data_IF_107393849776
#
_entry.id   IF_107393849776
#
_cell.length_a   1.000
_cell.length_b   1.000
_cell.length_c   1.000
_cell.angle_alpha   90.00
_cell.angle_beta   90.00
_cell.angle_gamma   90.00
#
_symmetry.space_group_name_H-M   'P 1'
#
loop_
_entity.id
_entity.type
_entity.pdbx_description
1 polymer ?
#
# COMPACT_ATOMS: atom_id res chain seq x y z
N UNK A 1 -12.39 10.45 12.17
CA UNK A 1 -11.46 11.11 11.54
C UNK A 1 -9.87 10.65 11.46
N UNK A 2 -9.29 9.95 10.77
CA UNK A 2 -7.61 10.17 10.99
C UNK A 2 -7.13 11.55 10.86
N UNK A 3 -5.51 11.45 11.63
CA UNK A 3 -4.67 12.97 10.95
C UNK A 3 -4.39 12.49 9.45
N UNK A 4 -4.30 13.82 9.17
CA UNK A 4 -3.64 14.17 7.45
C UNK A 4 -2.58 13.36 7.00
N UNK A 5 -1.75 13.64 7.95
CA UNK A 5 -0.28 12.74 7.76
C UNK A 5 -0.43 11.36 7.70
N UNK A 6 -1.67 10.84 8.32
CA UNK A 6 -1.55 9.24 7.64
C UNK A 6 -2.44 9.52 6.53
N UNK A 7 -3.47 9.86 6.12
CA UNK A 7 -4.00 9.87 5.14
C UNK A 7 -3.23 9.88 3.53
N UNK A 8 -2.08 11.01 3.87
CA UNK A 8 -0.97 11.33 2.94
C UNK A 8 0.01 10.31 2.96
N UNK A 9 0.74 9.53 4.33
CA UNK A 9 1.22 8.69 3.95
C UNK A 9 0.63 7.75 3.40
N UNK A 10 -0.90 7.21 3.37
CA UNK A 10 -1.42 6.06 2.31
C UNK A 10 -1.41 6.26 1.23
N UNK A 11 -1.49 7.42 0.23
CA UNK A 11 -1.36 8.12 -0.74
C UNK A 11 0.07 7.60 -1.50
N UNK A 12 0.92 8.51 -0.87
CA UNK A 12 2.57 8.27 -1.00
C UNK A 12 2.70 6.55 -1.16
N UNK A 13 2.25 5.46 -0.36
CA UNK A 13 2.56 4.23 -0.12
C UNK A 13 1.61 3.69 -1.53
N UNK A 14 0.68 4.01 -1.53
CA UNK A 14 -0.04 3.49 -2.76
C UNK A 14 0.62 3.98 -3.87
N UNK A 15 0.97 5.15 -4.56
CA UNK A 15 1.88 5.87 -5.72
C UNK A 15 3.47 4.79 -6.13
N UNK A 16 3.72 4.74 -4.85
CA UNK A 16 4.87 3.96 -4.73
C UNK A 16 4.73 2.34 -4.79
N UNK A 17 3.50 1.83 -4.79
CA UNK A 17 3.17 0.65 -5.12
C UNK A 17 2.95 0.50 -6.55
N UNK A 18 2.35 1.17 -6.82
CA UNK A 18 2.10 1.54 -8.13
C UNK A 18 3.26 1.67 -9.27
N UNK A 19 4.03 2.46 -8.77
CA UNK A 19 5.29 2.48 -9.76
C UNK A 19 6.28 1.24 -9.58
N UNK A 20 6.55 0.69 -8.66
CA UNK A 20 7.36 -0.25 -8.41
C UNK A 20 6.91 -1.76 -8.88
N UNK A 21 5.48 -1.78 -8.67
CA UNK A 21 4.52 -3.41 -9.28
C UNK A 21 5.35 -4.29 -10.44
N UNK A 22 5.35 -3.84 -11.37
CA UNK A 22 6.12 -4.66 -12.85
C UNK A 22 7.48 -4.75 -12.03
N UNK A 23 8.33 -4.34 -11.65
CA UNK A 23 9.81 -4.54 -11.53
C UNK A 23 9.61 -5.10 -10.07
N UNK A 24 8.51 -5.43 -8.96
CA UNK A 24 8.38 -6.78 -8.12
C UNK A 24 7.94 -7.65 -8.59
N UNK A 25 7.26 -7.60 -9.34
CA UNK A 25 6.68 -9.13 -10.28
C UNK A 25 7.89 -9.90 -11.22
N UNK A 26 8.42 -9.07 -11.82
CA UNK A 26 9.42 -9.52 -12.24
C UNK A 26 10.44 -9.97 -11.18
N UNK A 27 11.19 -9.18 -10.47
CA UNK A 27 12.14 -10.57 -9.47
C UNK A 27 11.43 -11.02 -8.56
N UNK A 28 10.27 -11.16 -8.35
CA UNK A 28 9.41 -12.49 -7.62
C UNK A 28 9.95 -13.82 -8.73
N UNK A 29 9.18 -13.36 -10.13
CA UNK A 29 9.28 -14.45 -10.88
C UNK A 29 10.50 -14.88 -10.99
N UNK A 30 11.68 -14.41 -11.29
CA UNK A 30 13.21 -14.52 -10.87
C UNK A 30 13.64 -15.28 -9.45
N UNK A 31 13.35 -14.99 -8.66
CA UNK A 31 13.43 -15.23 -7.30
C UNK A 31 14.85 -14.92 -6.18
N UNK A 32 14.82 -13.61 -6.83
CA UNK A 32 15.92 -13.20 -6.99
C UNK A 32 16.38 -12.07 -5.22
N UNK A 33 15.93 -12.91 -4.20
CA UNK A 33 15.46 -12.43 -2.68
C UNK A 33 16.39 -10.77 -2.72
N UNK A 34 17.94 -11.09 -2.81
CA UNK A 34 18.51 -9.88 -2.58
C UNK A 34 18.25 -8.80 -3.45
N UNK A 35 17.35 -8.73 -4.68
CA UNK A 35 17.22 -8.22 -5.55
C UNK A 35 15.86 -7.18 -4.68
N UNK A 36 15.05 -8.02 -4.72
CA UNK A 36 13.72 -7.96 -4.00
C UNK A 36 13.91 -6.74 -2.83
N UNK A 37 14.65 -7.34 -1.85
CA UNK A 37 15.28 -6.76 -0.80
C UNK A 37 15.64 -5.14 -0.70
N UNK A 38 16.55 -5.26 -2.11
CA UNK A 38 17.02 -3.34 -2.16
C UNK A 38 15.33 -2.80 -2.71
N UNK A 39 14.15 -3.06 -2.79
CA UNK A 39 13.20 -1.88 -3.24
C UNK A 39 12.96 -1.00 -1.69
N UNK A 40 12.27 -0.19 -2.02
CA UNK A 40 11.68 0.40 -0.83
C UNK A 40 10.98 0.15 -0.33
N UNK A 41 10.98 0.16 1.15
CA UNK A 41 10.23 -1.21 1.68
C UNK A 41 8.59 -1.06 2.16
N UNK A 42 8.40 0.13 1.88
CA UNK A 42 7.05 1.28 1.67
C UNK A 42 6.20 0.68 0.09
N UNK A 43 6.95 0.13 -1.21
CA UNK A 43 6.84 -0.20 -1.98
C UNK A 43 5.90 -2.19 -2.15
N UNK A 44 6.23 -2.60 -0.65
CA UNK A 44 5.51 -3.60 -0.21
C UNK A 44 4.09 -3.49 -0.17
N UNK A 45 3.38 -4.22 -1.64
CA UNK A 45 1.39 -4.04 -1.18
C UNK A 45 0.86 -4.82 0.08
N UNK A 46 2.06 -5.64 0.97
CA UNK A 46 1.33 -6.62 2.02
C UNK A 46 1.84 -4.73 3.05
N UNK A 47 2.18 -3.95 3.12
CA UNK A 47 2.31 -3.25 4.40
C UNK A 47 1.20 -1.68 4.40
N UNK A 48 0.22 -1.86 2.78
CA UNK A 48 -0.97 -1.03 2.27
C UNK A 48 -1.86 -1.13 3.54
N UNK A 49 -2.33 -0.10 4.30
CA UNK A 49 -3.42 -0.39 5.10
C UNK A 49 -4.61 0.41 4.35
N UNK A 50 -5.39 -0.43 4.23
CA UNK A 50 -7.18 0.64 3.45
C UNK A 50 -7.63 1.27 4.71
N UNK A 51 -7.88 2.17 4.13
CA UNK A 51 -9.06 3.25 4.99
C UNK A 51 -10.18 3.85 4.45
N UNK A 52 -11.19 4.26 5.10
CA UNK A 52 -11.95 4.60 4.44
C UNK A 52 -11.79 5.65 3.91
N UNK A 53 -12.68 5.99 2.65
CA UNK A 53 -12.08 7.53 2.28
C UNK A 53 -12.95 8.70 2.42
N UNK A 54 -13.77 8.65 3.12
CA UNK A 54 -14.45 9.74 3.70
C UNK A 54 -13.32 10.20 5.34
N UNK A 55 -13.18 9.75 5.68
CA UNK A 55 -13.21 9.70 7.71
C UNK A 55 -11.36 9.09 7.49
N UNK A 56 -10.70 8.44 6.09
CA UNK A 56 -9.59 7.87 6.75
C UNK A 56 -9.67 6.72 7.69
N UNK A 57 -10.27 5.76 8.42
CA UNK A 57 -10.52 5.45 9.54
C UNK A 57 -9.72 3.81 8.92
N UNK A 58 -8.91 3.29 9.63
CA UNK A 58 -8.04 1.95 9.34
C UNK A 58 -8.78 0.93 9.72
N UNK A 59 -10.16 1.24 10.58
CA UNK A 59 -10.91 -0.46 11.44
C UNK A 59 -12.18 -0.41 10.28
N UNK A 60 -13.08 -1.44 10.44
CA UNK A 60 -14.14 -1.62 9.74
C UNK A 60 -14.06 -1.52 8.55
N UNK A 61 -13.11 -1.05 8.06
CA UNK A 61 -13.15 -1.41 6.45
C UNK A 61 -14.00 -2.39 5.36
N UNK A 62 -15.19 -1.98 4.90
CA UNK A 62 -15.47 -2.75 4.07
C UNK A 62 -15.15 -2.65 2.34
N UNK A 63 -14.87 -3.64 1.60
CA UNK A 63 -14.05 -3.81 0.67
C UNK A 63 -15.07 -3.22 -0.71
N UNK A 64 -15.83 -3.64 -0.48
CA UNK A 64 -17.57 -3.48 -1.81
C UNK A 64 -17.64 -2.54 -1.60
N UNK A 65 -17.51 -1.55 -0.45
CA UNK A 65 -18.67 0.08 -0.67
C UNK A 65 -17.15 1.01 -0.29
N UNK A 66 -15.70 0.03 0.10
CA UNK A 66 -15.00 1.64 0.24
C UNK A 66 -14.85 2.45 1.14
N UNK A 67 -15.81 1.66 1.97
CA UNK A 67 -16.08 2.18 3.62
C UNK A 67 -16.32 2.08 4.66
N UNK A 68 -15.79 2.63 5.79
CA UNK A 68 -16.10 1.75 7.35
C UNK A 68 -17.39 1.69 7.71
N UNK A 69 -17.28 0.47 8.42
CA UNK A 69 -18.69 0.65 9.41
C UNK A 69 -18.89 1.85 9.89
#
# INVERSE_FOLDING_TARGET
>A
MAKKSKIAKAKKQMAMIEKYADKRQELKAAGDRTALAKLPRDSNPNRLRLRDQTEGRPRGYMRKFGMSR
#
